data_IF_337527811187
#
_entry.id   IF_337527811187
#
_cell.length_a   1.000
_cell.length_b   1.000
_cell.length_c   1.000
_cell.angle_alpha   90.00
_cell.angle_beta   90.00
_cell.angle_gamma   90.00
#
_symmetry.space_group_name_H-M   'P 1'
#
loop_
_entity.id
_entity.type
_entity.pdbx_description
1 polymer ?
#
# COMPACT_ATOMS: atom_id res chain seq x y z
N UNK A 1 -20.65 -0.20 -16.72
CA UNK A 1 -20.93 -1.66 -16.16
C UNK A 1 -20.10 -2.59 -15.24
N UNK A 2 -20.38 -2.58 -14.17
CA UNK A 2 -19.02 -3.36 -13.04
C UNK A 2 -18.97 -5.08 -13.55
N UNK A 3 -18.12 -5.60 -13.79
CA UNK A 3 -17.42 -6.72 -13.61
C UNK A 3 -16.95 -7.35 -12.36
N UNK A 4 -17.79 -8.33 -12.48
CA UNK A 4 -17.43 -9.10 -10.96
C UNK A 4 -16.85 -10.39 -11.20
N UNK A 5 -16.91 -11.14 -12.55
CA UNK A 5 -16.54 -12.35 -12.72
C UNK A 5 -14.87 -12.47 -12.19
N UNK A 6 -14.19 -11.67 -12.48
CA UNK A 6 -13.06 -12.47 -12.35
C UNK A 6 -12.71 -12.12 -10.20
N UNK A 7 -13.29 -11.65 -9.79
CA UNK A 7 -13.44 -11.55 -8.21
C UNK A 7 -14.02 -12.98 -7.83
N UNK A 8 -14.77 -13.31 -8.57
CA UNK A 8 -15.98 -14.11 -7.62
C UNK A 8 -15.30 -15.59 -8.35
N UNK A 9 -14.39 -15.61 -9.49
CA UNK A 9 -13.58 -16.36 -9.76
C UNK A 9 -12.82 -17.38 -8.65
N UNK A 10 -12.34 -16.44 -8.00
CA UNK A 10 -10.90 -16.50 -7.33
C UNK A 10 -12.20 -16.64 -5.12
N UNK A 11 -12.87 -16.12 -5.12
CA UNK A 11 -12.78 -15.79 -3.88
C UNK A 11 -14.73 -16.14 -3.17
N UNK A 12 -15.32 -16.99 -4.80
CA UNK A 12 -17.06 -16.91 -4.60
C UNK A 12 -17.54 -15.89 -4.61
N UNK A 13 -19.04 -16.22 -4.50
CA UNK A 13 -20.18 -14.64 -4.60
C UNK A 13 -19.65 -13.65 -3.47
N UNK A 14 -19.81 -12.62 -3.61
CA UNK A 14 -20.05 -11.33 -3.14
C UNK A 14 -20.90 -11.10 -1.98
N UNK A 15 -20.07 -11.09 -0.79
CA UNK A 15 -20.78 -11.63 0.38
C UNK A 15 -20.04 -10.31 1.76
N UNK A 16 -20.84 -9.67 2.68
CA UNK A 16 -20.58 -9.11 3.26
C UNK A 16 -19.93 -7.72 3.13
N UNK A 17 -18.41 -7.01 3.99
CA UNK A 17 -18.40 -5.56 3.63
C UNK A 17 -18.01 -5.88 2.20
N UNK A 18 -17.39 -6.23 1.48
CA UNK A 18 -17.32 -6.31 0.31
C UNK A 18 -18.23 -5.92 -0.73
N UNK A 19 -19.54 -6.57 -0.74
CA UNK A 19 -20.89 -6.66 -1.13
C UNK A 19 -20.92 -5.42 -0.91
N UNK A 20 -21.09 -4.56 -0.29
CA UNK A 20 -21.72 -3.33 0.72
C UNK A 20 -20.85 -2.02 -0.36
N UNK A 21 -19.46 -2.53 -0.81
CA UNK A 21 -18.71 -1.65 -1.02
C UNK A 21 -18.55 -1.56 -2.43
N UNK A 22 -18.71 -3.09 -3.34
CA UNK A 22 -19.66 -3.25 -4.20
C UNK A 22 -20.54 -2.19 -4.85
N UNK A 23 -21.41 -2.45 -3.89
CA UNK A 23 -22.91 -1.74 -4.45
C UNK A 23 -22.42 -0.22 -4.11
N UNK A 24 -21.53 0.64 -3.22
CA UNK A 24 -21.28 1.61 -3.31
C UNK A 24 -20.79 2.33 -4.49
N UNK A 25 -19.63 1.26 -5.44
CA UNK A 25 -19.45 1.95 -6.41
C UNK A 25 -20.30 1.57 -7.64
N UNK A 26 -20.95 0.88 -7.41
CA UNK A 26 -22.43 0.78 -8.20
C UNK A 26 -23.43 1.51 -8.55
N UNK A 27 -23.73 2.17 -6.86
CA UNK A 27 -24.47 3.55 -7.26
C UNK A 27 -23.43 4.76 -7.74
N UNK A 28 -22.13 4.83 -7.30
CA UNK A 28 -21.00 6.12 -8.15
C UNK A 28 -21.39 6.18 -9.36
N UNK A 29 -20.99 4.75 -9.82
CA UNK A 29 -20.76 4.48 -11.64
C UNK A 29 -22.58 4.61 -12.29
N UNK A 30 -23.65 4.41 -11.63
CA UNK A 30 -25.17 4.55 -11.90
C UNK A 30 -24.91 5.97 -12.60
N UNK A 31 -24.79 6.78 -12.21
CA UNK A 31 -24.57 8.64 -12.67
C UNK A 31 -23.66 8.86 -13.40
N UNK A 32 -23.34 7.96 -13.72
CA UNK A 32 -22.15 7.99 -14.85
C UNK A 32 -21.73 7.00 -16.06
N UNK A 33 -22.84 6.31 -16.35
CA UNK A 33 -22.83 5.07 -17.00
C UNK A 33 -22.75 5.00 -18.41
N UNK A 34 -23.30 6.53 -18.64
CA UNK A 34 -22.52 6.61 -20.25
C UNK A 34 -21.50 7.06 -20.76
N UNK A 35 -20.73 7.55 -19.54
CA UNK A 35 -19.33 8.04 -19.97
C UNK A 35 -18.37 7.08 -19.36
N UNK A 36 -18.67 5.76 -18.42
CA UNK A 36 -17.98 5.16 -18.07
C UNK A 36 -18.20 3.39 -18.80
N UNK A 37 -17.26 3.26 -19.26
CA UNK A 37 -17.21 1.78 -20.22
C UNK A 37 -17.37 0.54 -19.44
N UNK A 38 -16.34 0.27 -18.56
CA UNK A 38 -16.10 -0.89 -17.98
C UNK A 38 -15.72 -0.96 -16.48
N UNK A 39 -15.87 -1.43 -15.48
CA UNK A 39 -15.30 -1.35 -14.15
C UNK A 39 -15.21 -2.93 -14.24
N UNK A 40 -13.70 -2.92 -13.66
CA UNK A 40 -13.36 -4.95 -13.43
C UNK A 40 -12.94 -4.71 -12.11
N UNK A 41 -13.73 -5.46 -11.14
CA UNK A 41 -12.99 -5.98 -10.05
C UNK A 41 -12.43 -6.95 -9.65
N UNK A 42 -11.14 -6.59 -9.51
CA UNK A 42 -9.94 -7.47 -9.42
C UNK A 42 -9.71 -8.68 -7.93
N UNK A 43 -8.98 -9.50 -7.60
CA UNK A 43 -9.06 -10.68 -6.97
C UNK A 43 -8.60 -10.01 -5.53
N UNK A 44 -7.91 -8.48 -5.85
CA UNK A 44 -7.47 -7.91 -4.73
C UNK A 44 -8.47 -6.75 -4.52
N UNK A 45 -9.26 -6.74 -4.76
CA UNK A 45 -10.82 -5.91 -4.25
C UNK A 45 -10.38 -5.47 -2.53
N UNK A 46 -10.33 -4.25 -2.20
CA UNK A 46 -10.51 -4.03 -0.97
C UNK A 46 -10.92 -2.62 -0.47
N UNK A 47 -10.98 -2.05 0.46
CA UNK A 47 -11.51 -0.60 1.12
C UNK A 47 -9.95 -0.56 1.75
N UNK A 48 -9.02 0.15 1.16
CA UNK A 48 -7.80 0.97 1.68
C UNK A 48 -8.62 1.61 3.24
N UNK A 49 -8.29 1.00 4.58
CA UNK A 49 -8.85 1.90 5.23
C UNK A 49 -7.72 3.21 5.86
N UNK A 50 -6.55 2.58 5.91
CA UNK A 50 -5.71 3.71 6.18
C UNK A 50 -5.34 4.50 5.14
N UNK A 51 -5.37 4.48 3.81
CA UNK A 51 -5.24 5.59 2.95
C UNK A 51 -6.81 6.33 2.95
N UNK A 52 -7.55 5.44 3.48
CA UNK A 52 -9.10 6.53 2.95
C UNK A 52 -8.94 7.58 4.22
N UNK A 53 -8.76 7.05 5.72
CA UNK A 53 -8.43 7.73 6.62
C UNK A 53 -6.94 9.03 6.34
N UNK A 54 -6.14 8.68 6.07
CA UNK A 54 -5.13 9.64 5.74
C UNK A 54 -5.60 10.83 4.56
N UNK A 55 -6.29 10.16 3.44
CA UNK A 55 -6.79 11.25 2.51
C UNK A 55 -8.05 12.03 3.26
N UNK A 56 -8.81 11.93 4.22
CA UNK A 56 -9.89 12.53 4.78
C UNK A 56 -9.12 13.59 6.06
N UNK A 57 -8.09 13.09 6.35
CA UNK A 57 -7.38 13.87 7.69
C UNK A 57 -6.79 14.97 6.91
N UNK A 58 -5.62 14.86 5.52
CA UNK A 58 -5.42 15.87 4.66
C UNK A 58 -5.94 16.68 3.49
N UNK A 59 -6.81 16.29 3.13
CA UNK A 59 -8.32 17.00 2.43
C UNK A 59 -9.64 17.13 2.88
N UNK A 60 -10.43 17.23 3.76
CA UNK A 60 -11.40 17.42 4.46
C UNK A 60 -13.09 17.36 3.54
N UNK A 61 -12.48 17.85 2.40
CA UNK A 61 -13.59 17.55 1.10
C UNK A 61 -13.70 15.87 0.81
N UNK A 62 -13.07 15.32 0.94
CA UNK A 62 -12.88 13.90 0.54
C UNK A 62 -13.38 12.99 1.91
N UNK A 63 -13.58 13.48 3.24
CA UNK A 63 -14.63 12.95 4.31
C UNK A 63 -15.40 12.24 3.94
N UNK A 64 -15.36 10.98 4.35
CA UNK A 64 -16.54 9.98 4.11
C UNK A 64 -16.39 9.09 2.26
N UNK A 65 -15.06 9.59 1.99
CA UNK A 65 -15.33 8.73 0.68
C UNK A 65 -14.42 7.47 0.87
N UNK A 66 -14.72 6.45 0.27
CA UNK A 66 -13.95 5.12 0.84
C UNK A 66 -12.88 5.07 -0.07
N UNK A 67 -12.06 5.07 -0.13
CA UNK A 67 -10.56 4.77 -0.96
C UNK A 67 -10.19 2.73 -1.41
N UNK A 68 -10.54 2.64 -2.61
CA UNK A 68 -10.43 1.19 -3.03
C UNK A 68 -8.91 0.82 -3.63
N UNK A 69 -8.79 -0.34 -3.75
CA UNK A 69 -7.63 -0.79 -4.64
C UNK A 69 -8.24 -1.86 -5.21
N UNK A 70 -7.27 -2.82 -6.06
CA UNK A 70 -7.90 -3.63 -7.07
C UNK A 70 -8.88 -3.59 -7.75
N UNK A 71 -9.04 -2.72 -8.85
CA UNK A 71 -9.92 -1.78 -9.51
C UNK A 71 -9.35 -1.77 -11.12
N UNK A 72 -9.86 -2.41 -11.97
CA UNK A 72 -9.57 -1.42 -13.42
C UNK A 72 -10.76 -0.84 -14.38
N UNK A 73 -10.27 0.60 -14.40
CA UNK A 73 -11.28 1.27 -14.48
C UNK A 73 -11.65 1.86 -16.18
N UNK A 74 -12.31 1.68 -16.91
CA UNK A 74 -11.95 1.53 -18.54
C UNK A 74 -12.90 3.04 -18.48
N UNK A 75 -12.78 4.15 -19.14
CA UNK A 75 -13.65 5.50 -18.93
C UNK A 75 -13.76 5.83 -21.00
N UNK A 76 -14.59 6.18 -21.08
CA UNK A 76 -14.50 6.95 -22.37
C UNK A 76 -14.04 8.12 -22.62
N UNK A 77 -13.76 9.13 -23.67
CA UNK A 77 -13.24 10.69 -23.36
C UNK A 77 -14.55 11.69 -22.91
N UNK A 78 -15.54 11.64 -23.40
CA UNK A 78 -16.73 12.07 -22.36
C UNK A 78 -16.58 12.29 -20.63
N UNK A 79 -15.62 11.50 -19.86
CA UNK A 79 -15.65 11.38 -18.67
C UNK A 79 -15.36 11.98 -17.96
N UNK A 80 -15.72 13.17 -17.11
CA UNK A 80 -15.85 14.04 -16.34
C UNK A 80 -15.08 13.67 -14.93
N UNK A 81 -14.09 14.55 -14.97
CA UNK A 81 -12.97 13.86 -13.29
C UNK A 81 -14.11 14.99 -12.20
N UNK A 82 -14.17 14.19 -11.25
CA UNK A 82 -14.75 14.94 -10.00
C UNK A 82 -13.63 13.95 -8.55
N UNK A 83 -13.91 14.84 -7.70
CA UNK A 83 -13.39 14.81 -5.89
C UNK A 83 -13.68 13.28 -5.85
N UNK A 84 -14.50 12.70 -6.10
CA UNK A 84 -15.34 11.93 -5.78
C UNK A 84 -14.88 10.16 -6.77
N UNK A 85 -13.77 10.56 -7.57
CA UNK A 85 -13.11 9.76 -8.72
C UNK A 85 -11.85 8.84 -7.45
N UNK A 86 -11.48 9.66 -6.44
CA UNK A 86 -10.52 9.13 -5.96
C UNK A 86 -11.12 7.84 -4.85
N UNK A 87 -12.45 7.48 -5.07
CA UNK A 87 -12.54 6.32 -4.49
C UNK A 87 -12.01 4.64 -5.36
N UNK A 88 -11.59 5.05 -7.10
CA UNK A 88 -10.94 4.76 -7.84
C UNK A 88 -9.71 5.02 -7.90
N UNK A 89 -9.14 6.29 -8.14
CA UNK A 89 -8.26 6.54 -8.21
C UNK A 89 -7.09 6.99 -7.35
N UNK A 90 -6.45 5.88 -7.00
CA UNK A 90 -5.47 5.79 -5.95
C UNK A 90 -4.64 6.64 -5.92
N UNK A 91 -4.15 7.46 -4.92
CA UNK A 91 -3.28 8.38 -4.67
C UNK A 91 -1.47 8.41 -4.69
N UNK A 92 -1.56 7.10 -5.06
CA UNK A 92 0.22 6.80 -5.32
C UNK A 92 -0.20 6.86 -6.73
N UNK A 93 -0.18 7.70 -7.13
CA UNK A 93 -0.15 7.57 -8.73
C UNK A 93 1.59 7.42 -9.58
N UNK A 94 1.57 6.30 -10.24
CA UNK A 94 2.72 6.05 -10.72
C UNK A 94 3.46 5.11 -9.53
N UNK A 95 3.04 4.91 -9.06
CA UNK A 95 3.83 3.42 -8.03
C UNK A 95 4.76 2.82 -8.78
N UNK A 96 6.22 2.74 -8.17
CA UNK A 96 6.90 1.36 -9.42
C UNK A 96 7.30 0.67 -8.20
N UNK A 97 7.52 -0.91 -8.33
CA UNK A 97 7.92 -2.04 -7.97
C UNK A 97 8.76 -2.75 -8.68
N UNK A 98 9.89 -3.24 -8.19
CA UNK A 98 10.87 -3.90 -9.01
C UNK A 98 12.00 -4.97 -7.90
N UNK A 99 12.68 -5.70 -8.66
CA UNK A 99 13.60 -6.49 -8.38
C UNK A 99 15.04 -5.86 -9.78
N UNK A 100 16.10 -5.58 -8.37
CA UNK A 100 16.91 -5.87 -9.35
C UNK A 100 17.82 -6.66 -8.37
N UNK A 101 18.89 -7.64 -9.63
CA UNK A 101 19.67 -8.67 -8.90
C UNK A 101 20.97 -7.71 -8.19
N UNK A 102 21.25 -8.59 -6.95
CA UNK A 102 22.32 -7.41 -6.37
C UNK A 102 23.79 -8.01 -6.59
N UNK A 103 24.70 -7.05 -7.41
CA UNK A 103 25.69 -7.11 -8.11
C UNK A 103 26.89 -7.89 -7.08
N UNK A 104 27.53 -8.70 -7.36
CA UNK A 104 28.51 -9.64 -7.06
C UNK A 104 29.43 -8.93 -6.05
N UNK A 105 29.88 -8.17 -6.29
CA UNK A 105 31.15 -6.80 -5.56
C UNK A 105 30.04 -6.28 -4.41
N UNK A 106 28.71 -6.30 -4.18
CA UNK A 106 28.05 -5.34 -3.21
C UNK A 106 28.11 -6.53 -1.77
N UNK A 107 28.31 -6.04 -1.00
CA UNK A 107 27.89 -6.68 0.87
C UNK A 107 26.54 -6.18 0.95
N UNK A 108 25.66 -7.50 1.51
CA UNK A 108 24.51 -7.58 2.12
C UNK A 108 24.09 -6.91 3.61
N UNK A 109 25.62 -6.34 4.08
CA UNK A 109 25.55 -5.49 5.21
C UNK A 109 25.90 -4.39 4.85
N UNK A 110 26.42 -3.80 4.21
CA UNK A 110 27.10 -2.59 3.21
C UNK A 110 24.74 -1.83 2.67
N UNK A 111 24.55 -3.14 1.86
CA UNK A 111 23.02 -2.43 1.66
C UNK A 111 22.20 -2.74 2.35
N UNK A 112 21.91 -3.42 3.42
CA UNK A 112 21.02 -3.54 5.00
C UNK A 112 21.31 -2.39 5.63
N UNK A 113 22.48 -1.58 5.62
CA UNK A 113 22.79 -0.43 6.36
C UNK A 113 22.32 0.84 5.60
N UNK A 114 22.57 0.89 3.99
CA UNK A 114 21.81 2.03 3.46
C UNK A 114 20.53 2.04 3.23
N UNK A 115 19.86 0.84 3.23
CA UNK A 115 18.48 0.60 3.18
C UNK A 115 18.06 1.15 4.98
N UNK A 116 18.63 1.32 5.82
CA UNK A 116 18.11 1.62 6.78
C UNK A 116 18.32 3.40 7.22
N UNK A 117 19.21 3.29 6.45
CA UNK A 117 19.76 5.32 6.52
C UNK A 117 18.55 6.05 5.81
N UNK A 118 17.89 5.30 4.59
CA UNK A 118 16.59 5.93 4.12
C UNK A 118 15.55 6.86 4.55
N UNK A 119 15.60 8.25 4.82
CA UNK A 119 15.03 9.02 5.33
C UNK A 119 13.63 8.99 4.77
N UNK A 120 12.59 9.15 5.94
CA UNK A 120 11.65 8.48 5.65
C UNK A 120 10.95 9.99 5.31
N UNK A 121 9.55 10.48 4.88
CA UNK A 121 9.07 11.66 5.39
C UNK A 121 7.82 11.28 6.74
N UNK A 122 7.38 12.25 7.33
CA UNK A 122 6.56 12.60 8.25
C UNK A 122 5.47 12.86 7.50
N UNK A 123 3.94 12.65 8.29
CA UNK A 123 2.80 13.21 7.65
C UNK A 123 2.54 14.65 7.92
N UNK A 124 3.32 14.96 8.92
CA UNK A 124 3.39 16.68 8.91
C UNK A 124 3.98 17.28 7.88
N UNK A 125 4.51 16.71 7.07
CA UNK A 125 5.87 16.78 6.12
C UNK A 125 4.66 16.80 4.71
N UNK A 126 3.83 16.46 4.54
CA UNK A 126 2.69 16.48 3.65
C UNK A 126 1.74 17.55 3.45
N UNK A 127 1.05 18.18 5.21
CA UNK A 127 0.49 19.26 5.78
C UNK A 127 1.49 20.30 5.38
N UNK A 128 2.96 20.54 5.39
CA UNK A 128 3.46 21.87 5.05
C UNK A 128 4.02 21.87 3.97
N UNK A 129 3.51 23.11 3.02
CA UNK A 129 4.25 23.29 1.71
C UNK A 129 6.25 23.49 2.07
N UNK A 130 6.88 22.31 2.25
CA UNK A 130 8.04 22.20 2.40
C UNK A 130 9.05 22.64 0.71
N UNK A 131 9.33 23.79 1.14
CA UNK A 131 9.98 24.43 -0.82
C UNK A 131 11.39 23.97 0.10
N UNK A 132 11.71 23.30 0.85
CA UNK A 132 13.16 23.36 1.60
C UNK A 132 14.00 21.83 1.38
N UNK A 133 13.43 20.82 0.71
CA UNK A 133 14.67 19.71 0.71
C UNK A 133 14.41 19.35 -1.44
N UNK A 134 15.38 19.06 -1.93
CA UNK A 134 15.78 18.55 -2.95
C UNK A 134 16.24 16.99 -2.88
N UNK A 135 16.33 16.79 -1.47
CA UNK A 135 16.75 14.98 -0.96
C UNK A 135 15.26 14.43 -1.23
N UNK A 136 15.15 13.08 -1.72
CA UNK A 136 14.09 12.27 -1.56
C UNK A 136 13.84 11.75 -0.49
N UNK A 137 13.02 11.26 0.21
CA UNK A 137 12.19 10.77 1.33
C UNK A 137 11.05 9.77 1.07
N UNK A 138 11.30 8.73 1.77
CA UNK A 138 10.12 7.39 1.31
C UNK A 138 9.19 8.61 1.77
N UNK A 139 8.02 7.80 1.27
CA UNK A 139 6.55 8.27 1.69
C UNK A 139 6.39 7.73 3.29
N UNK A 140 5.19 8.16 3.55
CA UNK A 140 4.68 7.87 4.88
C UNK A 140 3.92 6.75 5.23
N UNK A 141 3.43 6.33 3.71
CA UNK A 141 2.49 5.16 3.36
C UNK A 141 2.94 4.55 1.82
N UNK A 142 2.77 2.93 2.60
CA UNK A 142 3.04 1.76 2.02
C UNK A 142 4.26 2.01 0.41
N UNK A 143 5.66 2.22 0.95
CA UNK A 143 6.74 2.58 0.73
C UNK A 143 7.71 1.25 1.21
N UNK A 144 8.45 0.78 0.47
CA UNK A 144 9.55 -0.26 0.83
C UNK A 144 10.86 -0.56 -0.16
N UNK A 145 11.97 -0.59 0.89
CA UNK A 145 12.96 -1.35 0.02
C UNK A 145 13.74 -2.52 0.92
N UNK A 146 14.06 -3.29 0.31
CA UNK A 146 14.35 -4.38 0.66
C UNK A 146 15.47 -5.37 0.17
N UNK A 147 16.25 -6.42 0.94
CA UNK A 147 16.66 -6.98 0.27
C UNK A 147 16.12 -9.07 0.25
N UNK A 148 15.76 -9.27 -0.93
CA UNK A 148 15.32 -10.32 -1.23
C UNK A 148 16.38 -11.87 -1.30
N UNK A 149 15.88 -13.08 -0.84
CA UNK A 149 16.47 -14.23 -0.98
C UNK A 149 15.83 -14.71 -2.12
N UNK A 150 16.57 -15.61 -3.11
CA UNK A 150 15.70 -16.29 -4.18
C UNK A 150 16.80 -17.94 -3.89
N UNK A 151 15.88 -18.56 -4.16
CA UNK A 151 16.39 -20.06 -4.38
C UNK A 151 16.05 -20.84 -5.61
N UNK A 152 17.01 -21.10 -6.02
CA UNK A 152 16.61 -21.46 -7.72
C UNK A 152 17.28 -22.99 -7.36
N UNK A 153 16.35 -23.82 -7.67
CA UNK A 153 17.08 -25.65 -7.76
C UNK A 153 17.47 -25.84 -9.59
N UNK A 154 18.80 -26.19 -9.60
CA UNK A 154 19.42 -26.87 -11.62
C UNK A 154 18.70 -28.01 -11.32
N UNK A 155 18.01 -28.65 -11.96
CA UNK A 155 17.20 -29.93 -11.86
C UNK A 155 18.58 -30.86 -12.64
N UNK A 156 19.24 -30.64 -13.69
CA UNK A 156 19.95 -31.05 -14.47
C UNK A 156 21.14 -31.57 -13.58
N UNK A 157 21.17 -30.73 -12.57
CA UNK A 157 22.72 -31.10 -11.82
C UNK A 157 22.36 -31.31 -10.04
N UNK A 158 21.12 -31.37 -9.74
CA UNK A 158 20.66 -31.72 -8.68
C UNK A 158 20.99 -30.18 -7.61
N UNK A 159 21.26 -29.23 -8.11
CA UNK A 159 22.06 -28.55 -6.68
C UNK A 159 21.20 -27.20 -6.93
N UNK A 160 21.24 -26.13 -5.25
CA UNK A 160 20.53 -25.28 -5.15
C UNK A 160 21.33 -23.97 -5.42
N UNK A 161 20.98 -23.15 -5.63
CA UNK A 161 21.64 -21.81 -5.90
C UNK A 161 21.07 -20.84 -5.04
N UNK A 162 21.25 -20.14 -4.25
CA UNK A 162 20.58 -19.11 -3.67
C UNK A 162 21.35 -17.67 -4.02
N UNK A 163 20.59 -16.88 -4.36
CA UNK A 163 21.11 -15.21 -5.23
C UNK A 163 20.12 -14.68 -4.00
N UNK A 164 21.20 -12.89 -3.88
CA UNK A 164 20.65 -11.70 -2.90
C UNK A 164 20.11 -10.70 -4.52
N UNK A 165 18.65 -10.13 -4.34
CA UNK A 165 18.12 -9.39 -5.22
C UNK A 165 17.62 -8.59 -3.83
N UNK A 166 17.66 -6.80 -4.85
CA UNK A 166 17.02 -5.72 -3.78
C UNK A 166 15.91 -5.77 -4.62
N UNK A 167 14.66 -5.56 -3.96
CA UNK A 167 13.59 -5.13 -4.49
C UNK A 167 13.05 -3.56 -3.87
N UNK A 168 11.95 -2.95 -4.23
CA UNK A 168 11.68 -1.92 -4.32
C UNK A 168 10.05 -1.56 -4.55
N UNK A 169 9.06 -0.81 -3.66
CA UNK A 169 7.93 -0.85 -4.00
C UNK A 169 8.10 1.00 -3.72
N UNK A 170 8.02 2.14 -4.55
CA UNK A 170 8.21 3.48 -3.82
C UNK A 170 7.33 4.30 -4.92
N UNK A 171 6.77 5.50 -4.41
CA UNK A 171 5.92 6.29 -4.94
C UNK A 171 6.53 7.66 -4.51
N UNK A 172 6.49 8.68 -5.39
CA UNK A 172 6.71 9.68 -5.19
C UNK A 172 5.02 10.87 -4.51
N UNK A 173 4.83 10.42 -2.78
CA UNK A 173 3.60 11.17 -2.89
C UNK A 173 3.83 12.10 -2.44
N UNK A 174 4.69 12.98 -2.05
CA UNK A 174 5.01 14.30 -1.57
C UNK A 174 4.42 15.51 -2.76
N UNK A 175 4.91 15.30 -3.95
CA UNK A 175 4.39 16.53 -4.60
C UNK A 175 2.85 15.31 -5.63
N UNK A 176 2.55 14.26 -5.80
CA UNK A 176 2.05 13.71 -6.45
C UNK A 176 0.25 13.70 -5.82
N UNK A 177 0.43 13.44 -4.15
CA UNK A 177 -0.86 13.69 -4.17
C UNK A 177 -1.67 14.91 -3.90
N UNK A 178 -1.23 16.18 -3.76
CA UNK A 178 -1.87 17.38 -3.58
C UNK A 178 -1.40 17.83 -5.32
N UNK A 179 -0.56 17.50 -5.98
CA UNK A 179 -0.92 17.70 -7.79
C UNK A 179 -2.20 17.47 -8.00
N UNK A 180 -2.80 16.00 -7.75
CA UNK A 180 -4.03 15.29 -8.43
C UNK A 180 -4.75 15.95 -7.73
N UNK A 181 -5.00 15.90 -5.87
CA UNK A 181 -6.13 16.72 -5.89
C UNK A 181 -6.39 18.35 -6.56
N UNK A 182 -5.13 19.26 -6.12
CA UNK A 182 -5.44 19.96 -6.74
C UNK A 182 -5.95 20.70 -8.54
N UNK A 183 -5.55 19.21 -8.80
CA UNK A 183 -5.73 19.29 -10.61
C UNK A 183 -7.02 19.34 -10.85
N UNK A 184 -7.74 18.13 -10.19
CA UNK A 184 -9.27 18.03 -10.22
C UNK A 184 -10.30 19.10 -9.21
N UNK A 185 -9.78 19.38 -8.04
CA UNK A 185 -10.03 20.53 -7.63
C UNK A 185 -10.61 21.98 -8.41
N UNK A 186 -9.55 22.27 -8.55
CA UNK A 186 -9.25 23.61 -9.91
C UNK A 186 -9.92 23.82 -11.05
N UNK A 187 -10.15 22.42 -11.66
CA UNK A 187 -11.05 22.11 -12.81
C UNK A 187 -11.96 21.21 -13.14
N UNK A 188 -12.99 22.26 -12.56
CA UNK A 188 -14.39 21.57 -12.53
C UNK A 188 -15.02 21.37 -14.48
N UNK A 189 -15.36 20.04 -14.24
CA UNK A 189 -15.73 19.38 -15.11
C UNK A 189 -14.62 18.85 -16.16
N UNK A 190 -13.34 18.83 -15.73
CA UNK A 190 -12.08 18.66 -16.30
C UNK A 190 -12.27 16.84 -17.01
N UNK A 191 -12.17 17.01 -18.44
CA UNK A 191 -13.05 15.73 -19.07
C UNK A 191 -11.59 14.78 -19.23
N UNK A 192 -11.55 13.50 -19.19
CA UNK A 192 -10.55 12.42 -18.71
C UNK A 192 -9.65 12.54 -19.96
N UNK A 193 -9.83 12.77 -21.41
CA UNK A 193 -8.87 13.35 -22.05
C UNK A 193 -7.72 14.53 -21.97
N UNK A 194 -8.40 15.20 -21.34
CA UNK A 194 -7.60 16.59 -21.10
C UNK A 194 -6.69 16.26 -19.31
N UNK A 195 -7.48 15.84 -18.68
CA UNK A 195 -6.89 14.97 -17.55
C UNK A 195 -6.08 13.90 -17.76
N UNK A 196 -5.83 13.60 -18.32
CA UNK A 196 -4.94 12.73 -18.88
C UNK A 196 -3.74 13.05 -19.86
N UNK A 197 -3.47 14.34 -20.42
CA UNK A 197 -3.06 15.56 -21.08
C UNK A 197 -2.23 15.51 -20.20
N UNK A 198 -2.69 16.82 -18.98
CA UNK A 198 -2.19 17.47 -17.98
C UNK A 198 -1.55 16.66 -17.43
N UNK A 199 -2.07 15.32 -16.45
CA UNK A 199 -1.24 13.98 -16.26
C UNK A 199 0.40 13.70 -17.14
N UNK A 200 0.05 13.74 -17.98
CA UNK A 200 1.39 13.19 -18.74
C UNK A 200 2.12 14.76 -19.50
N UNK A 201 1.52 15.53 -19.34
CA UNK A 201 2.35 17.15 -19.97
C UNK A 201 2.83 17.94 -19.00
N UNK A 202 2.24 18.01 -18.15
CA UNK A 202 2.42 19.14 -16.89
C UNK A 202 4.47 18.38 -16.46
N UNK A 203 4.73 19.67 -16.27
CA UNK A 203 6.38 19.15 -16.02
C UNK A 203 6.53 19.74 -14.66
N UNK A 204 7.05 19.04 -13.89
CA UNK A 204 7.51 19.35 -12.38
C UNK A 204 8.92 19.13 -12.54
N UNK A 205 9.42 20.57 -12.42
CA UNK A 205 10.92 20.81 -12.78
C UNK A 205 11.30 20.50 -13.59
N UNK A 206 10.33 20.59 -14.79
CA UNK A 206 10.85 19.68 -16.43
C UNK A 206 10.75 19.19 -17.12
N UNK A 207 10.33 18.27 -15.83
CA UNK A 207 10.25 16.56 -16.17
C UNK A 207 8.95 16.30 -15.97
N UNK A 208 8.38 15.49 -16.46
CA UNK A 208 6.82 14.70 -16.70
C UNK A 208 7.10 13.69 -15.38
N UNK A 209 5.80 13.82 -14.82
CA UNK A 209 4.98 12.82 -13.59
C UNK A 209 5.92 11.56 -13.63
N UNK A 210 5.77 10.92 -14.78
CA UNK A 210 6.42 9.42 -14.96
C UNK A 210 8.11 9.23 -14.54
N UNK A 211 8.76 10.34 -15.50
CA UNK A 211 9.82 10.52 -15.53
C UNK A 211 10.40 11.01 -14.28
N UNK A 212 9.85 11.93 -13.45
CA UNK A 212 10.34 11.88 -12.05
C UNK A 212 10.20 10.81 -11.13
N UNK A 213 9.31 10.34 -11.25
CA UNK A 213 9.06 9.07 -10.27
C UNK A 213 9.86 7.94 -10.39
N UNK A 214 10.86 7.56 -11.86
CA UNK A 214 11.78 6.78 -12.37
C UNK A 214 12.86 7.62 -11.73
N UNK A 215 13.20 8.82 -12.12
CA UNK A 215 14.50 9.31 -11.50
C UNK A 215 14.84 8.98 -10.10
N UNK A 216 13.58 9.35 -8.92
CA UNK A 216 13.61 9.07 -7.75
C UNK A 216 14.10 7.52 -7.11
N UNK A 217 13.20 6.63 -8.17
CA UNK A 217 13.52 4.99 -7.79
C UNK A 217 15.08 5.01 -8.21
N UNK A 218 15.11 5.29 -9.54
CA UNK A 218 16.90 5.16 -9.83
C UNK A 218 17.69 5.37 -8.98
N UNK A 219 17.75 6.94 -8.52
CA UNK A 219 18.61 7.52 -7.44
C UNK A 219 18.78 7.07 -6.34
N UNK A 220 17.70 6.21 -5.65
CA UNK A 220 17.46 5.46 -4.34
C UNK A 220 17.93 4.11 -4.37
N UNK A 221 17.91 3.59 -5.71
CA UNK A 221 18.82 2.33 -5.95
C UNK A 221 19.82 2.66 -6.04
N UNK A 222 20.49 3.56 -6.67
CA UNK A 222 22.04 4.42 -7.41
C UNK A 222 22.77 4.14 -5.60
N UNK A 223 21.89 4.74 -4.81
CA UNK A 223 22.40 5.60 -3.62
C UNK A 223 22.22 3.91 -2.79
N UNK A 224 21.27 2.84 -2.89
CA UNK A 224 21.12 1.44 -2.27
C UNK A 224 22.59 0.27 -2.66
N UNK A 225 22.58 0.50 -3.81
CA UNK A 225 23.26 -0.63 -4.68
C UNK A 225 25.06 0.26 -5.03
N UNK A 226 25.12 1.53 -4.50
CA UNK A 226 26.43 1.71 -4.88
C UNK A 226 26.81 1.57 -6.15
N UNK A 227 25.97 1.61 -7.23
CA UNK A 227 26.35 1.34 -8.94
C UNK A 227 25.31 2.20 -9.75
N UNK A 228 25.75 2.78 -10.50
CA UNK A 228 24.94 3.35 -11.89
C UNK A 228 23.89 2.91 -12.41
N UNK A 229 22.70 3.70 -12.30
CA UNK A 229 21.78 3.17 -13.11
C UNK A 229 22.01 1.84 -14.27
N UNK A 230 22.96 2.29 -14.95
CA UNK A 230 23.34 1.41 -16.14
C UNK A 230 23.52 0.08 -15.83
N UNK A 231 24.62 -0.12 -14.79
CA UNK A 231 24.82 -1.25 -14.41
C UNK A 231 23.80 -1.98 -13.44
N UNK A 232 22.39 -1.51 -13.65
CA UNK A 232 21.36 -2.58 -12.69
C UNK A 232 21.24 -3.48 -13.36
N UNK A 233 21.13 -5.04 -12.73
CA UNK A 233 20.33 -6.25 -13.49
C UNK A 233 19.33 -6.61 -13.33
N UNK A 234 18.17 -5.72 -13.78
CA UNK A 234 16.93 -5.42 -13.71
C UNK A 234 16.12 -7.17 -14.04
N UNK A 235 15.21 -7.39 -12.62
CA UNK A 235 15.04 -8.86 -12.83
C UNK A 235 13.24 -8.12 -13.44
N UNK A 236 12.65 -7.57 -12.50
CA UNK A 236 11.27 -6.71 -13.00
C UNK A 236 11.28 -5.24 -12.55
N UNK A 237 10.51 -4.34 -13.52
CA UNK A 237 10.05 -3.34 -13.41
C UNK A 237 8.71 -2.87 -13.43
N UNK A 238 8.05 -2.61 -12.40
CA UNK A 238 6.51 -2.49 -13.12
C UNK A 238 5.95 -1.14 -12.45
N UNK A 239 5.13 -1.00 -13.28
CA UNK A 239 4.45 0.69 -12.54
C UNK A 239 2.37 0.35 -12.41
N UNK A 240 2.09 0.62 -11.69
CA UNK A 240 1.29 0.47 -10.86
C UNK A 240 0.37 1.68 -10.58
N UNK A 241 -1.10 1.98 -10.69
CA UNK A 241 -1.81 3.13 -10.23
C UNK A 241 -1.53 4.28 -11.41
N UNK A 242 -1.43 3.25 -12.59
CA UNK A 242 -1.46 4.33 -14.06
C UNK A 242 -2.59 4.49 -14.99
N UNK A 243 -2.23 5.37 -15.42
CA UNK A 243 -3.39 5.78 -16.65
C UNK A 243 -2.81 5.50 -18.27
N UNK A 244 -3.27 4.25 -19.08
CA UNK A 244 -3.03 4.13 -20.24
C UNK A 244 -4.32 4.89 -21.04
N UNK A 245 -3.92 4.51 -22.65
CA UNK A 245 -4.84 5.18 -22.98
C UNK A 245 -4.83 4.50 -24.62
N UNK A 246 -5.99 3.92 -25.47
CA UNK A 246 -6.74 3.36 -26.82
C UNK A 246 -7.03 4.48 -27.44
N UNK A 247 -7.29 4.63 -28.93
CA UNK A 247 -7.38 5.00 -29.34
C UNK A 247 -9.32 5.34 -28.80
N UNK A 248 -9.47 4.62 -27.90
CA UNK A 248 -11.30 4.68 -27.93
C UNK A 248 -11.37 5.26 -26.20
N UNK A 249 -10.61 4.60 -25.64
CA UNK A 249 -11.24 4.61 -24.25
C UNK A 249 -10.05 4.93 -23.11
N UNK A 250 -9.96 4.95 -22.03
CA UNK A 250 -8.67 5.77 -20.86
C UNK A 250 -8.65 4.40 -19.92
N UNK A 251 -8.06 3.63 -19.52
CA UNK A 251 -7.94 2.78 -18.46
C UNK A 251 -7.26 3.13 -17.43
N UNK A 252 -7.78 3.25 -15.87
CA UNK A 252 -6.62 3.63 -14.90
C UNK A 252 -6.54 2.01 -14.39
N UNK A 253 -5.78 1.55 -14.06
CA UNK A 253 -5.22 0.06 -13.43
C UNK A 253 -4.88 0.31 -12.04
N UNK A 254 -5.60 0.49 -11.03
CA UNK A 254 -5.38 0.57 -9.40
C UNK A 254 -4.81 -0.77 -8.85
N UNK A 255 -4.08 -0.31 -8.27
CA UNK A 255 -3.29 -2.10 -7.41
C UNK A 255 -2.96 -3.30 -8.66
N UNK A 256 -2.92 -3.06 -9.52
CA UNK A 256 -2.47 -3.73 -10.75
C UNK A 256 -1.54 -3.06 -12.05
N UNK A 257 -1.05 -4.02 -12.84
CA UNK A 257 -0.45 -3.77 -14.10
C UNK A 257 -0.73 -4.45 -15.42
N UNK A 258 -0.42 -3.73 -16.27
CA UNK A 258 -1.04 -3.93 -17.96
C UNK A 258 0.87 -5.07 -18.15
N UNK A 259 -0.08 -5.86 -18.23
CA UNK A 259 0.62 -7.18 -18.73
C UNK A 259 1.56 -6.57 -20.25
N UNK A 260 0.69 -6.35 -20.75
CA UNK A 260 1.19 -5.54 -22.33
C UNK A 260 2.40 -4.53 -22.07
N UNK A 261 2.17 -3.91 -21.01
CA UNK A 261 3.47 -2.62 -20.67
C UNK A 261 4.40 -3.36 -20.60
N UNK A 262 4.51 -4.19 -19.89
CA UNK A 262 5.74 -5.22 -19.16
C UNK A 262 6.67 -5.94 -20.09
N UNK A 263 6.47 -5.66 -21.75
CA UNK A 263 7.24 -6.07 -22.60
C UNK A 263 7.85 -7.87 -22.39
N UNK A 264 7.19 -8.06 -22.27
CA UNK A 264 7.74 -10.00 -21.76
C UNK A 264 8.48 -10.07 -20.47
N UNK A 265 8.38 -8.74 -19.52
CA UNK A 265 9.09 -9.36 -17.97
C UNK A 265 8.26 -9.33 -17.36
N UNK A 266 8.54 -10.43 -16.20
CA UNK A 266 8.23 -11.31 -15.42
C UNK A 266 7.60 -9.70 -14.27
N UNK A 267 5.93 -10.12 -13.79
CA UNK A 267 5.45 -9.02 -12.85
C UNK A 267 5.28 -9.56 -11.95
N UNK A 268 5.61 -8.52 -10.34
CA UNK A 268 6.08 -9.09 -9.31
C UNK A 268 4.68 -8.90 -8.27
N UNK A 269 4.27 -10.18 -7.53
CA UNK A 269 3.27 -10.11 -7.00
C UNK A 269 3.48 -10.03 -5.64
N UNK A 270 2.54 -9.91 -4.72
CA UNK A 270 3.01 -10.17 -3.29
C UNK A 270 1.86 -10.52 -2.41
N UNK A 271 1.72 -11.85 -2.14
CA UNK A 271 0.75 -12.22 -1.46
C UNK A 271 0.61 -12.32 0.23
N UNK A 272 1.37 -11.40 0.53
CA UNK A 272 1.98 -10.92 1.74
C UNK A 272 2.81 -10.28 2.06
N UNK A 273 2.59 -9.19 2.83
CA UNK A 273 3.63 -8.03 3.37
C UNK A 273 5.14 -9.20 4.00
N UNK A 274 5.00 -10.18 4.30
CA UNK A 274 5.61 -10.85 5.20
C UNK A 274 6.30 -11.51 4.33
N UNK A 275 5.67 -12.59 3.76
CA UNK A 275 6.30 -13.61 2.69
C UNK A 275 7.78 -12.76 1.51
N UNK A 276 7.34 -11.85 0.92
CA UNK A 276 8.39 -11.37 -0.41
C UNK A 276 7.08 -11.26 -1.73
N UNK A 277 8.14 -11.92 -2.93
CA UNK A 277 7.55 -11.56 -3.96
C UNK A 277 7.47 -13.07 -4.59
N UNK A 278 6.06 -13.67 -5.88
CA UNK A 278 6.25 -13.83 -6.64
C UNK A 278 6.18 -13.48 -7.87
N UNK A 279 7.04 -13.95 -9.08
CA UNK A 279 7.22 -13.55 -9.66
C UNK A 279 6.18 -14.17 -10.83
N UNK A 280 5.53 -13.53 -12.32
CA UNK A 280 4.55 -14.31 -13.07
C UNK A 280 4.98 -13.92 -14.29
N UNK A 281 5.30 -14.91 -14.95
CA UNK A 281 5.35 -14.51 -16.50
C UNK A 281 4.08 -14.44 -17.63
N UNK A 282 3.94 -13.69 -17.97
CA UNK A 282 2.76 -13.76 -19.00
C UNK A 282 2.72 -14.70 -19.99
N UNK A 283 2.01 -15.19 -20.17
CA UNK A 283 1.64 -16.45 -21.61
C UNK A 283 0.83 -15.89 -22.51
N UNK A 284 1.24 -14.51 -22.95
CA UNK A 284 -0.22 -13.67 -23.50
C UNK A 284 -0.20 -14.40 -24.99
N UNK A 285 -1.26 -14.99 -24.93
CA UNK A 285 -2.25 -14.64 -26.03
C UNK A 285 -3.23 -14.12 -26.46
N UNK A 286 -3.30 -13.25 -27.66
CA UNK A 286 -4.14 -12.47 -28.38
C UNK A 286 -5.43 -12.57 -28.27
N UNK A 287 -6.01 -13.29 -26.96
CA UNK A 287 -7.51 -13.69 -26.34
C UNK A 287 -6.76 -13.00 -25.05
N UNK A 288 -7.40 -12.24 -24.62
CA UNK A 288 -7.34 -12.20 -22.66
C UNK A 288 -8.68 -11.14 -22.35
N UNK A 289 -9.70 -11.49 -22.18
CA UNK A 289 -11.15 -11.27 -21.62
C UNK A 289 -11.16 -10.31 -20.67
N UNK A 290 -10.04 -9.85 -19.96
CA UNK A 290 -9.70 -8.95 -18.92
C UNK A 290 -8.68 -7.64 -19.33
N UNK A 291 -8.33 -7.51 -20.20
CA UNK A 291 -7.42 -6.11 -20.61
C UNK A 291 -5.92 -6.43 -20.06
N UNK A 292 -5.63 -7.67 -20.49
CA UNK A 292 -4.33 -8.32 -19.79
C UNK A 292 -3.80 -7.63 -18.22
N UNK A 293 -4.89 -7.41 -17.55
CA UNK A 293 -4.60 -6.58 -16.43
C UNK A 293 -3.71 -7.92 -15.52
N UNK A 294 -3.35 -7.69 -14.29
CA UNK A 294 -2.78 -8.45 -13.68
C UNK A 294 -3.00 -7.90 -12.07
N UNK A 295 -3.43 -8.43 -10.71
CA UNK A 295 -3.19 -7.60 -9.53
C UNK A 295 -1.65 -7.61 -9.09
N UNK A 296 -0.83 -6.65 -8.15
CA UNK A 296 -0.03 -6.90 -7.68
C UNK A 296 0.46 -7.47 -6.46
N UNK A 297 -1.16 -7.98 -5.59
CA UNK A 297 -0.77 -8.01 -4.15
C UNK A 297 -2.50 -8.36 -4.04
N UNK A 298 -1.88 -9.27 -2.88
CA UNK A 298 -3.80 -10.32 -2.48
C UNK A 298 -4.91 -9.64 -2.17
N UNK A 299 -4.62 -7.99 -1.76
CA UNK A 299 -4.99 -7.56 -1.38
C UNK A 299 -5.67 -7.57 0.15
N UNK A 300 -6.49 -7.01 0.97
CA UNK A 300 -6.86 -6.52 2.37
C UNK A 300 -8.03 -6.79 3.06
N UNK A 301 -8.10 -7.64 4.39
CA UNK A 301 -9.13 -7.88 4.66
C UNK A 301 -9.18 -6.91 5.72
N UNK A 302 -10.47 -6.67 5.89
CA UNK A 302 -10.62 -5.59 7.22
C UNK A 302 -10.08 -5.61 8.59
N UNK A 303 -9.75 -6.72 8.78
CA UNK A 303 -8.77 -7.56 10.03
C UNK A 303 -7.26 -6.92 10.67
N UNK A 304 -7.05 -6.99 11.60
CA UNK A 304 -5.63 -7.56 11.68
C UNK A 304 -4.95 -8.76 12.42
N UNK A 305 -3.88 -9.22 12.31
CA UNK A 305 -3.23 -10.24 13.15
C UNK A 305 -3.30 -9.46 14.51
N UNK A 306 -3.74 -10.14 15.73
CA UNK A 306 -3.22 -9.96 16.70
C UNK A 306 -1.32 -9.91 17.28
N UNK A 307 -1.03 -9.35 17.43
CA UNK A 307 0.63 -9.67 18.36
C UNK A 307 0.71 -10.88 19.16
N UNK A 308 -0.49 -11.21 20.06
CA UNK A 308 -0.60 -12.09 20.53
C UNK A 308 -1.08 -13.52 20.21
N UNK A 309 -1.42 -13.48 18.79
CA UNK A 309 -1.57 -14.40 18.11
C UNK A 309 -0.23 -14.77 17.39
N UNK A 310 0.18 -14.20 17.15
CA UNK A 310 1.59 -14.17 16.76
C UNK A 310 2.57 -15.53 17.32
N UNK A 311 3.01 -16.07 16.57
CA UNK A 311 4.18 -16.88 17.36
C UNK A 311 5.31 -16.71 17.29
N UNK A 312 6.07 -17.23 18.39
CA UNK A 312 7.27 -16.50 18.74
C UNK A 312 8.16 -16.50 17.60
N UNK A 313 8.49 -17.50 16.58
CA UNK A 313 9.35 -17.56 15.22
C UNK A 313 8.84 -15.98 14.49
N UNK A 314 7.13 -15.89 14.15
CA UNK A 314 6.67 -15.00 13.53
C UNK A 314 6.97 -13.39 14.25
N UNK A 315 7.01 -13.79 15.73
CA UNK A 315 7.55 -11.99 16.28
C UNK A 315 9.03 -12.05 15.82
N UNK A 316 10.14 -12.84 15.71
CA UNK A 316 11.36 -12.81 15.79
C UNK A 316 11.68 -12.52 14.27
N UNK A 317 11.02 -12.79 13.13
CA UNK A 317 11.03 -12.41 12.27
C UNK A 317 10.45 -11.10 11.98
N UNK A 318 9.73 -10.60 12.81
CA UNK A 318 9.11 -9.08 12.25
C UNK A 318 9.77 -8.07 13.15
N UNK A 319 10.93 -8.66 14.07
CA UNK A 319 11.75 -8.04 14.46
C UNK A 319 13.10 -7.92 13.46
N UNK A 320 13.70 -8.91 13.54
CA UNK A 320 14.63 -9.23 12.84
C UNK A 320 14.76 -8.84 11.39
N UNK A 321 13.75 -9.08 10.43
CA UNK A 321 13.96 -8.84 8.67
C UNK A 321 13.30 -7.43 8.67
N UNK A 322 12.23 -6.50 9.77
CA UNK A 322 11.89 -5.94 9.19
C UNK A 322 11.78 -4.60 10.09
N UNK A 323 11.84 -3.29 9.16
CA UNK A 323 12.57 -2.20 9.88
C UNK A 323 11.49 -1.14 9.30
N UNK A 324 11.15 -0.36 10.67
CA UNK A 324 10.88 1.15 10.55
C UNK A 324 10.94 1.78 11.68
N UNK A 325 10.05 3.15 11.76
CA UNK A 325 10.64 4.13 13.09
C UNK A 325 9.57 3.21 14.28
N UNK A 326 10.65 1.95 14.56
CA UNK A 326 9.53 1.64 15.96
C UNK A 326 9.50 2.71 17.11
N UNK A 327 10.04 3.74 17.09
CA UNK A 327 10.30 4.73 18.45
C UNK A 327 8.84 5.80 18.06
N UNK A 328 8.59 5.68 16.90
CA UNK A 328 7.46 6.45 16.61
C UNK A 328 6.16 5.49 17.13
N UNK A 329 5.97 4.20 15.82
CA UNK A 329 5.14 3.21 16.25
C UNK A 329 5.66 1.91 16.51
N UNK A 330 5.32 1.12 17.57
CA UNK A 330 6.18 -0.19 17.87
C UNK A 330 5.48 -1.47 17.06
N UNK A 331 4.38 -1.11 16.30
CA UNK A 331 3.89 -2.03 15.29
C UNK A 331 3.72 -1.28 14.08
N UNK A 332 3.21 -1.98 12.96
CA UNK A 332 3.29 -1.62 11.30
C UNK A 332 1.93 -2.66 10.94
N UNK A 333 0.84 -1.64 11.10
CA UNK A 333 -0.18 -2.02 10.02
C UNK A 333 -0.47 -2.83 8.85
N UNK A 334 0.59 -2.40 8.07
CA UNK A 334 0.63 -2.91 6.66
C UNK A 334 1.44 -4.02 7.20
N UNK A 335 2.30 -5.11 7.92
CA UNK A 335 2.87 -6.06 8.61
C UNK A 335 1.59 -7.14 8.99
N UNK A 336 0.68 -6.19 9.64
CA UNK A 336 -0.28 -6.63 10.67
C UNK A 336 -1.56 -6.83 9.74
N UNK A 337 -1.48 -6.81 8.77
CA UNK A 337 -2.79 -6.40 7.83
C UNK A 337 -3.25 -8.00 7.33
N UNK A 338 -4.44 -8.70 7.97
CA UNK A 338 -4.66 -9.60 6.79
C UNK A 338 -4.83 -9.50 5.57
N UNK A 339 -4.13 -10.61 4.62
CA UNK A 339 -4.42 -10.64 3.74
C UNK A 339 -5.88 -11.25 2.55
N UNK A 340 -5.96 -11.29 1.58
CA UNK A 340 -7.02 -12.38 1.03
C UNK A 340 -6.11 -13.96 0.89
N UNK A 341 -6.75 -15.11 1.63
CA UNK A 341 -6.23 -16.64 1.21
C UNK A 341 -5.46 -16.74 0.03
N UNK A 342 -4.20 -16.61 -0.10
CA UNK A 342 -3.98 -17.24 -1.40
C UNK A 342 -4.16 -19.17 -1.45
N UNK A 343 -5.01 -19.12 -1.39
CA UNK A 343 -4.94 -20.71 -2.04
C UNK A 343 -4.61 -21.61 -3.20
N UNK A 344 -3.85 -22.63 -2.57
CA UNK A 344 -2.90 -22.93 -3.77
C UNK A 344 -4.39 -23.21 -5.05
N UNK A 345 -5.19 -23.87 -4.71
CA UNK A 345 -6.30 -23.85 -5.94
C UNK A 345 -6.83 -22.71 -6.92
N UNK A 346 -7.65 -21.91 -5.82
CA UNK A 346 -8.03 -20.65 -6.33
C UNK A 346 -6.63 -19.53 -6.87
N UNK A 347 -5.58 -19.80 -6.71
CA UNK A 347 -4.99 -19.05 -7.24
C UNK A 347 -4.31 -19.79 -8.22
N UNK A 348 -4.22 -20.81 -8.59
CA UNK A 348 -3.95 -21.42 -9.72
C UNK A 348 -5.00 -21.21 -11.05
N UNK A 349 -6.14 -21.56 -10.97
CA UNK A 349 -7.18 -21.24 -11.57
C UNK A 349 -7.22 -19.59 -11.85
N UNK A 350 -6.83 -18.48 -11.03
CA UNK A 350 -6.54 -17.04 -11.68
C UNK A 350 -5.28 -16.75 -12.86
N UNK A 351 -4.10 -17.69 -12.33
CA UNK A 351 -3.19 -18.15 -13.36
C UNK A 351 -3.25 -18.59 -14.79
N UNK A 352 -4.24 -20.10 -14.62
CA UNK A 352 -4.64 -19.98 -16.00
C UNK A 352 -6.02 -19.06 -16.34
N UNK A 353 -6.74 -18.25 -15.56
CA UNK A 353 -7.85 -17.44 -16.37
C UNK A 353 -6.74 -16.37 -16.79
N UNK A 354 -5.90 -15.78 -16.33
CA UNK A 354 -4.95 -14.74 -16.41
C UNK A 354 -4.17 -14.93 -17.29
N UNK A 355 -3.69 -16.11 -17.58
CA UNK A 355 -2.79 -16.79 -18.52
C UNK A 355 -1.33 -16.25 -18.26
N UNK A 356 -1.05 -16.61 -16.84
CA UNK A 356 0.39 -16.56 -16.52
C UNK A 356 0.85 -17.48 -15.90
N UNK A 357 2.00 -17.95 -15.77
CA UNK A 357 2.84 -18.87 -14.92
C UNK A 357 4.00 -18.62 -13.82
N UNK A 358 3.72 -19.25 -13.18
CA UNK A 358 4.55 -19.03 -11.95
C UNK A 358 6.49 -19.33 -12.06
N UNK A 359 7.18 -18.11 -11.85
CA UNK A 359 8.61 -18.62 -12.17
C UNK A 359 8.88 -18.12 -11.07
N UNK A 360 9.62 -17.45 -10.29
CA UNK A 360 10.26 -17.22 -9.09
C UNK A 360 9.97 -17.12 -8.03
N UNK A 361 10.20 -17.26 -6.13
CA UNK A 361 10.01 -16.49 -5.63
C UNK A 361 10.97 -15.85 -4.66
N UNK A 362 11.02 -14.66 -4.23
CA UNK A 362 11.84 -13.87 -4.02
C UNK A 362 11.46 -13.68 -2.38
N UNK A 363 12.10 -14.35 -1.25
CA UNK A 363 11.38 -14.36 -0.18
C UNK A 363 11.76 -13.32 0.68
N UNK A 364 11.66 -12.29 1.73
CA UNK A 364 12.12 -11.36 2.42
C UNK A 364 13.19 -11.98 3.41
N UNK A 365 14.10 -11.00 3.32
CA UNK A 365 15.81 -10.92 3.50
C UNK A 365 15.70 -10.29 5.13
N UNK A 366 15.32 -9.15 4.57
CA UNK A 366 15.67 -7.50 5.06
C UNK A 366 14.43 -6.37 4.67
N UNK A 367 13.96 -5.96 5.39
CA UNK A 367 13.19 -4.93 4.57
C UNK A 367 12.72 -3.40 5.28
N UNK A 368 13.17 -2.21 5.22
CA UNK A 368 13.06 -0.92 5.20
C UNK A 368 11.36 -1.12 4.96
N UNK A 369 9.85 -0.84 5.72
CA UNK A 369 9.01 -0.20 5.06
C UNK A 369 8.82 1.40 6.08
N UNK A 370 8.12 2.11 4.94
CA UNK A 370 7.37 3.02 5.35
C UNK A 370 6.76 2.66 7.02
N UNK A 371 6.72 3.85 8.05
CA UNK A 371 6.75 3.60 9.42
C UNK A 371 4.76 3.66 9.31
N UNK A 372 3.96 4.01 8.74
CA UNK A 372 2.75 3.72 8.85
C UNK A 372 1.75 4.80 9.97
N UNK A 373 2.52 5.61 10.41
CA UNK A 373 1.84 6.26 11.33
C UNK A 373 0.62 6.58 11.71
N UNK A 374 -0.39 5.80 11.95
CA UNK A 374 -1.74 5.29 11.53
C UNK A 374 -2.59 5.60 13.09
N UNK A 375 -1.96 6.06 14.12
CA UNK A 375 -2.35 5.89 15.53
C UNK A 375 -3.91 6.93 15.35
N UNK A 376 -3.73 8.10 15.02
CA UNK A 376 -4.83 8.96 15.02
C UNK A 376 -5.85 8.18 14.64
N UNK A 377 -6.06 6.93 13.44
CA UNK A 377 -7.38 6.47 12.39
C UNK A 377 -7.93 5.15 13.10
N UNK A 378 -7.09 4.69 14.06
CA UNK A 378 -6.95 3.17 14.76
C UNK A 378 -7.85 3.00 15.80
N UNK A 379 -9.33 2.33 15.81
CA UNK A 379 -9.65 1.89 17.11
C UNK A 379 -9.04 1.57 18.36
N UNK A 380 -9.38 1.69 19.82
CA UNK A 380 -8.43 1.90 21.00
C UNK A 380 -8.40 0.16 20.96
N UNK A 381 -9.05 -0.50 20.73
CA UNK A 381 -9.18 -2.23 20.59
C UNK A 381 -8.32 -2.65 20.05
N UNK A 382 -7.60 -1.61 18.37
CA UNK A 382 -6.94 -2.20 17.37
C UNK A 382 -5.71 -1.95 17.81
N UNK A 383 -5.48 -0.87 18.78
CA UNK A 383 -4.07 -0.55 19.54
C UNK A 383 -3.77 -1.57 20.11
N UNK A 384 -4.53 -1.56 21.29
CA UNK A 384 -4.26 -2.48 22.10
C UNK A 384 -3.98 -3.95 21.58
N UNK A 385 -4.56 -4.48 20.36
CA UNK A 385 -4.76 -5.91 19.69
C UNK A 385 -2.88 -6.03 19.05
N UNK A 386 -2.50 -4.81 18.26
CA UNK A 386 -1.21 -4.70 17.80
C UNK A 386 -0.05 -4.02 18.50
N UNK A 387 -0.15 -3.95 20.05
CA UNK A 387 0.61 -3.74 20.61
C UNK A 387 1.42 -4.56 21.30
N UNK A 388 2.86 -4.56 21.00
CA UNK A 388 3.84 -5.94 21.42
C UNK A 388 4.23 -5.87 23.01
N UNK A 389 5.01 -6.51 23.34
CA UNK A 389 4.43 -6.88 24.87
C UNK A 389 3.60 -7.52 25.69
N UNK A 390 3.86 -7.79 27.10
CA UNK A 390 3.15 -8.40 27.81
C UNK A 390 1.61 -7.66 28.29
N UNK A 391 1.21 -7.76 29.34
CA UNK A 391 0.34 -6.95 30.03
C UNK A 391 0.47 -5.74 30.83
N UNK A 392 1.95 -5.65 31.06
CA UNK A 392 2.83 -4.52 31.62
C UNK A 392 3.26 -3.37 30.45
N UNK A 393 2.94 -3.85 29.15
CA UNK A 393 3.97 -3.24 28.03
C UNK A 393 2.09 -1.74 28.15
N UNK A 394 3.03 -1.13 27.70
CA UNK A 394 2.55 0.61 27.88
C UNK A 394 2.20 0.63 26.22
N UNK A 395 0.57 1.04 26.47
CA UNK A 395 0.16 1.25 24.55
C UNK A 395 -0.37 2.57 25.27
N UNK A 396 0.36 3.20 23.77
CA UNK A 396 0.14 4.24 23.36
C UNK A 396 -0.94 5.06 22.89
N UNK A 397 -2.04 6.02 23.01
CA UNK A 397 -2.88 6.65 22.34
C UNK A 397 -2.50 7.92 22.01
N UNK A 398 -3.48 8.88 21.10
CA UNK A 398 -3.66 9.84 21.07
C UNK A 398 -4.03 10.49 21.93
N UNK A 399 -3.69 11.52 22.27
CA UNK A 399 -3.98 12.86 23.58
C UNK A 399 -5.14 13.96 22.64
N UNK A 400 -5.95 14.21 21.65
CA UNK A 400 -6.94 14.59 21.40
C UNK A 400 -8.97 14.22 21.40
N UNK A 401 -9.31 15.33 21.86
CA UNK A 401 -11.12 15.01 22.29
C UNK A 401 -11.85 13.82 21.20
N UNK A 402 -11.21 14.15 19.90
CA UNK A 402 -11.87 13.24 18.68
C UNK A 402 -11.68 11.69 18.98
N UNK A 403 -10.47 11.41 19.65
CA UNK A 403 -9.88 9.89 19.76
C UNK A 403 -10.96 9.23 20.62
N UNK A 404 -11.63 7.92 20.31
CA UNK A 404 -12.64 7.30 21.49
C UNK A 404 -11.94 6.96 22.76
N UNK A 405 -10.57 6.33 22.49
CA UNK A 405 -10.36 6.19 24.03
C UNK A 405 -10.40 7.20 25.41
N UNK A 406 -10.20 8.83 24.35
CA UNK A 406 -10.29 9.80 25.69
C UNK A 406 -11.74 10.00 25.78
N UNK A 407 -12.74 9.89 24.93
CA UNK A 407 -14.02 10.14 25.23
C UNK A 407 -14.85 8.83 26.15
N UNK A 408 -14.17 7.78 26.29
CA UNK A 408 -14.70 6.59 27.24
C UNK A 408 -13.71 6.95 28.27
N UNK A 409 -13.00 7.45 28.37
CA UNK A 409 -11.91 8.41 30.00
C UNK A 409 -13.40 9.27 30.23
N UNK A 410 -13.71 9.65 29.93
CA UNK A 410 -14.29 10.91 30.31
C UNK A 410 -15.91 10.57 30.80
N UNK A 411 -16.24 9.83 29.98
CA UNK A 411 -17.74 9.37 30.28
C UNK A 411 -17.83 8.41 31.40
N UNK A 412 -16.66 7.91 31.20
CA UNK A 412 -16.59 6.68 32.12
C UNK A 412 -15.99 7.14 33.85
N UNK A 413 -15.38 8.52 33.89
CA UNK A 413 -14.48 8.79 34.56
C UNK A 413 -14.73 8.65 36.12
N UNK A 414 -15.98 8.48 36.77
CA UNK A 414 -16.19 8.43 38.12
C UNK A 414 -16.12 6.86 38.67
N UNK A 415 -16.24 5.44 37.59
CA UNK A 415 -15.28 4.52 37.58
C UNK A 415 -14.13 4.29 37.21
N UNK A 416 -13.33 4.84 36.26
CA UNK A 416 -12.10 4.82 35.92
C UNK A 416 -11.13 5.76 37.01
N UNK A 417 -12.11 6.37 37.47
CA UNK A 417 -10.66 7.31 38.36
C UNK A 417 -9.87 6.46 39.63
N UNK A 418 -10.87 5.64 40.22
CA UNK A 418 -10.25 4.86 40.89
C UNK A 418 -8.96 4.32 40.74
N UNK A 419 -8.42 3.63 39.29
CA UNK A 419 -7.58 3.44 38.77
C UNK A 419 -6.27 4.37 38.25
N UNK A 420 -6.61 5.69 38.73
CA UNK A 420 -5.86 6.60 38.80
C UNK A 420 -5.31 7.01 37.33
N UNK A 421 -6.39 6.83 36.30
CA UNK A 421 -6.06 6.72 34.30
C UNK A 421 -5.63 8.24 34.16
N UNK A 422 -6.35 9.07 34.89
CA UNK A 422 -5.97 10.47 34.72
C UNK A 422 -4.56 10.87 35.52
N UNK A 423 -3.64 10.51 35.60
CA UNK A 423 -2.31 10.64 36.40
C UNK A 423 -1.14 11.12 35.36
N UNK A 424 -0.22 12.46 36.02
CA UNK A 424 0.61 12.75 35.09
C UNK A 424 1.48 11.85 34.36
N UNK A 425 2.00 10.57 34.94
CA UNK A 425 3.04 9.90 34.84
C UNK A 425 2.34 8.85 33.80
N UNK A 426 0.90 9.01 33.25
CA UNK A 426 0.58 8.50 31.69
C UNK A 426 0.32 9.09 30.74
N UNK A 427 0.85 10.52 31.26
CA UNK A 427 1.06 11.82 30.07
C UNK A 427 2.53 11.54 29.25
N UNK A 428 2.72 11.18 28.04
CA UNK A 428 4.01 11.92 27.01
C UNK A 428 3.46 13.78 26.97
N UNK A 429 4.15 14.21 27.10
CA UNK A 429 4.32 15.74 27.21
C UNK A 429 4.97 15.93 25.64
N UNK A 430 5.54 15.46 25.38
CA UNK A 430 6.45 15.50 24.34
C UNK A 430 5.70 14.91 22.93
N UNK A 431 5.29 13.69 22.75
CA UNK A 431 4.59 13.24 21.89
C UNK A 431 2.95 13.43 22.23
N UNK A 432 2.62 14.54 22.57
CA UNK A 432 1.12 14.34 23.20
C UNK A 432 0.23 13.37 23.13
N UNK A 433 0.80 12.18 24.19
CA UNK A 433 -0.22 10.59 23.61
C UNK A 433 -0.14 10.10 25.15
N UNK A 434 -0.69 9.44 25.47
CA UNK A 434 -1.59 8.73 26.93
C UNK A 434 -1.07 7.42 26.49
N UNK A 435 -0.32 7.17 28.09
CA UNK A 435 0.15 6.12 27.81
C UNK A 435 0.18 4.74 28.94
N UNK A 436 -0.87 4.21 28.73
CA UNK A 436 -1.50 3.20 29.32
C UNK A 436 -0.90 2.35 29.64
N UNK A 437 -0.78 1.26 30.89
CA UNK A 437 -0.23 -0.13 30.49
C UNK A 437 -1.40 -1.22 30.10
N UNK A 438 -0.94 -2.43 29.80
CA UNK A 438 -2.12 -2.65 28.39
C UNK A 438 -3.40 -2.92 29.15
N UNK A 439 -3.07 -3.48 30.81
CA UNK A 439 -3.96 -4.28 31.37
C UNK A 439 -5.03 -2.49 31.57
N UNK A 440 -4.91 -1.65 32.30
CA UNK A 440 -5.87 -0.62 32.48
C UNK A 440 -6.27 -0.24 30.87
N UNK A 441 -5.38 0.17 30.04
CA UNK A 441 -6.01 -0.23 28.58
C UNK A 441 -7.17 -0.57 28.29
N UNK A 442 -7.33 -2.10 28.73
CA UNK A 442 -8.32 -2.90 28.13
C UNK A 442 -9.63 -2.99 29.57
N UNK A 443 -9.09 -1.97 30.53
CA UNK A 443 -10.35 -1.94 31.55
C UNK A 443 -11.45 -0.58 31.38
N UNK A 444 -10.41 0.58 30.39
CA UNK A 444 -11.21 1.48 29.73
C UNK A 444 -12.00 1.02 28.55
N UNK A 445 -11.67 -0.34 27.52
CA UNK A 445 -12.42 -0.75 26.66
C UNK A 445 -13.82 -1.45 26.96
N UNK A 446 -13.88 -1.94 28.44
CA UNK A 446 -14.73 -3.00 29.15
C UNK A 446 -16.17 -1.67 28.75
N UNK A 447 -16.00 -0.49 28.93
CA UNK A 447 -17.29 0.42 28.58
C UNK A 447 -17.18 1.13 27.51
N UNK A 448 -17.19 0.00 26.70
CA UNK A 448 -17.26 0.68 25.26
C UNK A 448 -18.33 -0.30 24.69
N UNK A 449 -19.73 0.08 24.43
CA UNK A 449 -20.72 -0.83 24.81
C UNK A 449 -21.13 -0.69 23.42
#
# INVERSE_FOLDING_TARGET
MIRKELYESVHGTLRGETLKHVQCLEKYFETRREATSQITILPNFCKDSDMTNFLATLFPKLKGLPIYRGLLVELRPTYEMSLGDFQWLYPQISKRRGIINMPSSASVDSIKNRIRDLKEMTIKDFMQKSETSNEYQMSPFYNSVGIYECNSSSSEWGTTESSMAVGFDLSLDKFLIHFLYTLIENNANINVVDFFKLLTTSRIEGQNLIQKVSEMVQGVMEYVLDVEEHDFDWVTDETYNYFYKTNHSYFFFNHAVNMLKMNKRPVAFQSSTLAGFTLYKNNITNKHDYHFVFPTDAGFLDQFHSVDDLSTTQKDRLETAFHWERHIIPFNTYLMKKCHPVTIKEWKQLENTLQVLNEKFYRTYFNRLSTHNVYDFLHPKEIIALQPGDRSAHVRFPLHSKHLILQLILDNYKDLSIHEIINPKYYDTRRRMLMLPKELAKLVLEHDV
#
